data_IF_587826752879
#
_entry.id   IF_587826752879
#
_cell.length_a   1.000
_cell.length_b   1.000
_cell.length_c   1.000
_cell.angle_alpha   90.00
_cell.angle_beta   90.00
_cell.angle_gamma   90.00
#
_symmetry.space_group_name_H-M   'P 1'
#
loop_
_entity.id
_entity.type
_entity.pdbx_description
1 polymer ?
#
# COMPACT_ATOMS: atom_id res chain seq x y z
N UNK A 1 -3.92 0.82 -15.13
CA UNK A 1 -2.93 1.37 -15.09
C UNK A 1 -1.76 1.01 -16.38
N UNK A 2 -0.68 1.46 -16.77
CA UNK A 2 0.02 1.09 -17.54
C UNK A 2 1.41 0.79 -16.52
N UNK A 3 2.02 -0.17 -17.46
CA UNK A 3 3.24 -0.14 -16.69
C UNK A 3 4.75 0.78 -17.24
N UNK A 4 5.26 1.23 -16.09
CA UNK A 4 6.42 2.39 -16.36
C UNK A 4 7.69 1.15 -16.81
N UNK A 5 8.65 1.79 -17.56
CA UNK A 5 9.98 0.91 -17.56
C UNK A 5 10.76 1.46 -18.29
N UNK A 6 12.00 1.92 -17.90
CA UNK A 6 12.76 2.04 -18.97
C UNK A 6 13.81 1.21 -19.82
N UNK A 7 14.38 1.58 -20.94
CA UNK A 7 15.00 0.11 -21.69
C UNK A 7 16.08 0.72 -21.83
N UNK A 8 17.32 0.29 -22.08
CA UNK A 8 18.24 0.47 -22.60
C UNK A 8 19.69 -0.70 -23.13
N UNK A 9 20.22 -0.41 -23.93
CA UNK A 9 20.96 -1.38 -24.67
C UNK A 9 22.80 -0.87 -24.41
N UNK A 10 23.01 -2.33 -23.15
CA UNK A 10 24.30 -1.82 -23.16
C UNK A 10 25.22 -3.08 -23.71
N UNK A 11 26.43 -2.68 -24.59
CA UNK A 11 27.64 -3.65 -24.78
C UNK A 11 28.92 -4.23 -23.20
N UNK A 12 29.14 -5.29 -23.40
CA UNK A 12 29.73 -5.76 -22.29
C UNK A 12 30.40 -7.17 -23.39
N UNK A 13 31.17 -6.83 -23.01
CA UNK A 13 32.28 -8.19 -23.50
C UNK A 13 31.84 -8.21 -25.06
N UNK A 14 31.85 -7.60 -25.72
CA UNK A 14 31.80 -7.45 -27.11
C UNK A 14 30.15 -8.15 -27.40
N UNK A 15 29.26 -8.34 -26.40
CA UNK A 15 28.03 -8.90 -26.77
C UNK A 15 27.21 -7.54 -26.05
N UNK A 16 25.67 -7.11 -27.28
CA UNK A 16 24.70 -6.46 -26.64
C UNK A 16 23.64 -6.85 -25.99
N UNK A 17 23.36 -6.46 -24.88
CA UNK A 17 22.19 -6.93 -23.87
C UNK A 17 21.20 -5.71 -23.84
N UNK A 18 20.09 -6.37 -23.38
CA UNK A 18 19.14 -5.55 -23.20
C UNK A 18 18.37 -5.13 -21.71
N UNK A 19 18.61 -4.34 -20.97
CA UNK A 19 18.23 -4.27 -19.72
C UNK A 19 17.02 -3.75 -19.31
N UNK A 20 16.12 -3.77 -19.10
CA UNK A 20 14.41 -3.61 -18.48
C UNK A 20 14.77 -2.91 -17.23
N UNK A 21 14.67 -1.77 -17.00
CA UNK A 21 14.09 -1.78 -15.43
C UNK A 21 13.18 -1.65 -15.69
N UNK A 22 12.45 -1.95 -14.82
CA UNK A 22 10.85 -2.31 -14.27
C UNK A 22 10.07 -1.51 -13.14
N UNK A 23 10.01 -0.45 -13.42
CA UNK A 23 9.43 0.30 -12.16
C UNK A 23 8.32 -0.18 -11.47
N UNK A 24 8.05 0.07 -10.40
CA UNK A 24 6.91 -0.43 -9.06
C UNK A 24 5.60 0.61 -9.85
N UNK A 25 4.62 -0.04 -9.56
CA UNK A 25 3.16 0.95 -9.80
C UNK A 25 3.25 1.81 -8.64
N UNK A 26 2.62 3.33 -9.44
CA UNK A 26 2.23 3.86 -9.00
C UNK A 26 1.16 4.63 -7.61
N UNK A 27 0.09 4.03 -7.79
CA UNK A 27 -0.92 3.70 -7.46
C UNK A 27 -1.71 2.27 -6.73
N UNK A 28 -2.27 1.60 -7.97
CA UNK A 28 -2.83 0.47 -7.89
C UNK A 28 -1.77 -0.55 -8.84
N UNK A 29 -1.88 -2.04 -7.93
CA UNK A 29 -1.26 -2.79 -8.63
C UNK A 29 -1.21 -3.18 -9.96
N UNK A 30 -0.66 -3.39 -11.18
CA UNK A 30 -0.98 -3.99 -12.33
C UNK A 30 -1.30 -5.79 -12.32
N UNK A 31 -2.83 -5.65 -12.74
CA UNK A 31 -3.57 -6.90 -12.73
C UNK A 31 -3.28 -7.19 -14.43
N UNK A 32 -3.14 -8.24 -14.55
CA UNK A 32 -3.33 -9.30 -16.22
C UNK A 32 -4.61 -9.08 -16.90
N UNK A 33 -4.45 -8.14 -18.04
CA UNK A 33 -5.57 -8.08 -18.64
C UNK A 33 -5.78 -8.83 -19.26
N UNK A 34 -5.09 -9.95 -19.83
CA UNK A 34 -5.75 -11.19 -20.71
C UNK A 34 -4.93 -12.18 -20.12
N UNK A 35 -5.83 -13.33 -20.00
CA UNK A 35 -5.08 -14.77 -20.53
C UNK A 35 -4.07 -14.83 -21.35
N UNK A 36 -3.11 -15.84 -21.06
CA UNK A 36 -2.67 -16.58 -21.68
C UNK A 36 -1.83 -18.27 -20.80
N UNK A 37 -2.87 -19.53 -22.23
CA UNK A 37 -2.46 -20.27 -21.34
C UNK A 37 -1.31 -21.10 -20.85
N UNK A 38 -1.21 -21.42 -19.42
CA UNK A 38 -0.19 -22.02 -18.94
C UNK A 38 0.85 -21.13 -18.71
N UNK A 39 0.94 -19.64 -18.53
CA UNK A 39 1.71 -18.57 -18.35
C UNK A 39 0.65 -17.39 -17.82
N UNK A 40 -0.42 -16.97 -17.69
CA UNK A 40 -1.02 -16.08 -17.35
C UNK A 40 -2.51 -15.99 -17.41
N UNK A 41 -3.03 -16.25 -15.98
CA UNK A 41 -3.87 -15.86 -15.86
C UNK A 41 -4.37 -14.09 -15.13
N UNK A 42 -6.04 -13.91 -16.15
CA UNK A 42 -6.70 -12.65 -16.36
C UNK A 42 -6.98 -12.26 -14.91
N UNK A 43 -6.71 -11.22 -14.67
CA UNK A 43 -6.63 -10.59 -13.52
C UNK A 43 -6.28 -10.97 -12.17
N UNK A 44 -5.24 -11.44 -12.37
CA UNK A 44 -3.85 -12.27 -11.37
C UNK A 44 -2.71 -11.05 -11.68
N UNK A 45 -2.27 -10.90 -10.27
CA UNK A 45 -1.11 -10.28 -9.78
C UNK A 45 0.11 -10.79 -9.55
N UNK A 46 1.00 -10.86 -10.44
CA UNK A 46 2.48 -11.46 -10.31
C UNK A 46 3.30 -11.04 -9.41
N UNK A 47 4.65 -11.59 -8.56
CA UNK A 47 5.28 -10.26 -7.53
C UNK A 47 6.82 -11.73 -7.60
N UNK A 48 7.44 -10.93 -7.51
CA UNK A 48 8.90 -11.97 -7.53
C UNK A 48 9.34 -12.00 -6.05
N UNK A 49 9.21 -13.26 -6.00
CA UNK A 49 9.50 -13.82 -4.67
C UNK A 49 11.04 -13.62 -4.09
N UNK A 50 11.38 -12.99 -2.64
CA UNK A 50 12.08 -13.21 -2.30
C UNK A 50 13.13 -14.14 -1.83
N UNK A 51 12.65 -15.40 -1.51
CA UNK A 51 13.24 -16.51 -1.53
C UNK A 51 13.92 -17.38 -3.24
N UNK A 52 13.72 -17.32 -4.22
CA UNK A 52 14.01 -17.53 -5.30
C UNK A 52 13.99 -16.69 -6.28
N UNK A 53 14.40 -16.41 -7.29
CA UNK A 53 14.84 -15.35 -8.25
C UNK A 53 13.61 -15.77 -9.82
N UNK A 54 12.16 -15.89 -8.91
CA UNK A 54 11.35 -16.12 -9.70
C UNK A 54 10.06 -15.16 -9.71
N UNK A 55 9.21 -14.79 -10.44
CA UNK A 55 8.26 -14.36 -10.84
C UNK A 55 6.75 -15.65 -10.68
N UNK A 56 5.67 -15.31 -9.58
CA UNK A 56 4.54 -16.66 -9.15
C UNK A 56 3.73 -15.71 -9.48
N UNK A 57 2.63 -16.09 -9.69
CA UNK A 57 1.12 -15.86 -8.50
C UNK A 57 1.26 -15.35 -7.52
N UNK A 58 0.79 -14.32 -7.29
CA UNK A 58 0.87 -14.09 -5.36
C UNK A 58 0.53 -15.49 -4.71
N UNK A 59 1.82 -16.04 -4.05
CA UNK A 59 1.08 -17.82 -3.61
C UNK A 59 0.57 -17.41 -2.30
N UNK A 60 0.43 -16.57 -1.14
CA UNK A 60 -0.16 -16.71 -0.16
C UNK A 60 -0.92 -15.50 0.01
N UNK A 61 -1.69 -15.07 1.06
CA UNK A 61 -2.54 -14.06 1.74
C UNK A 61 -1.49 -13.18 2.16
N UNK A 62 -0.35 -13.43 2.88
CA UNK A 62 0.53 -12.61 3.49
C UNK A 62 1.02 -11.75 2.34
N UNK A 63 1.37 -12.39 0.84
CA UNK A 63 1.85 -11.49 0.35
C UNK A 63 1.05 -10.37 -0.97
N UNK A 64 -0.27 -10.78 -0.54
CA UNK A 64 -1.29 -10.00 -1.02
C UNK A 64 -1.41 -9.18 -0.55
N UNK A 65 -1.47 -9.22 0.84
CA UNK A 65 -1.69 -8.15 2.16
C UNK A 65 -0.92 -7.31 1.94
N UNK A 66 0.59 -7.59 1.81
CA UNK A 66 1.78 -6.74 1.94
C UNK A 66 2.02 -5.88 0.65
N UNK A 67 1.09 -6.72 -0.58
CA UNK A 67 1.01 -5.73 -2.15
C UNK A 67 -0.03 -4.75 -1.70
N UNK A 68 -1.12 -5.05 -1.10
CA UNK A 68 -1.72 -4.07 -0.56
C UNK A 68 -1.47 -3.03 0.26
N UNK A 69 -0.92 -2.96 0.99
CA UNK A 69 -0.41 -1.94 2.25
C UNK A 69 0.69 -1.36 1.44
N UNK A 70 1.32 -1.73 0.51
CA UNK A 70 2.02 -1.04 -0.68
C UNK A 70 1.32 -0.32 -1.27
N UNK A 71 0.41 -0.76 -1.64
CA UNK A 71 -0.61 0.47 -2.35
C UNK A 71 -0.98 1.27 -2.28
N UNK A 72 -1.86 0.97 -0.40
CA UNK A 72 -2.40 1.91 0.38
C UNK A 72 -1.41 2.99 0.86
N UNK A 73 0.02 3.09 1.05
CA UNK A 73 0.79 3.87 1.58
C UNK A 73 1.04 4.69 0.22
N UNK A 74 1.78 3.80 -0.82
CA UNK A 74 1.70 4.84 -2.07
C UNK A 74 0.61 6.25 -2.54
N UNK A 75 -0.75 5.07 -2.60
CA UNK A 75 -1.67 6.09 -2.74
C UNK A 75 -1.67 7.15 -1.46
N UNK A 76 -1.87 7.26 -0.16
CA UNK A 76 -1.90 8.16 0.80
C UNK A 76 -0.41 9.40 0.56
N UNK A 77 0.51 8.46 0.36
CA UNK A 77 1.66 9.27 0.11
C UNK A 77 1.22 10.36 -0.78
N UNK A 78 1.11 9.75 -2.48
CA UNK A 78 0.36 11.12 -3.44
C UNK A 78 -0.58 11.81 -2.96
N UNK A 79 -1.29 11.19 -2.47
CA UNK A 79 -2.60 12.08 -1.74
C UNK A 79 -2.13 13.22 -0.66
N UNK A 80 -1.65 12.76 0.16
CA UNK A 80 -1.19 13.72 1.08
C UNK A 80 0.37 14.48 0.46
N UNK A 81 1.00 14.51 -0.26
CA UNK A 81 1.83 15.56 -1.13
C UNK A 81 0.56 16.26 -1.83
N UNK A 82 0.10 16.54 -2.64
CA UNK A 82 -1.32 16.53 -3.31
C UNK A 82 -1.88 17.59 -2.39
N UNK A 83 -2.60 17.55 -1.60
CA UNK A 83 -2.85 18.22 0.22
C UNK A 83 -2.53 19.47 0.58
N UNK A 84 -1.13 18.96 0.66
CA UNK A 84 0.09 20.12 0.99
C UNK A 84 -0.02 20.90 -0.06
N UNK A 85 0.59 20.57 -1.19
CA UNK A 85 0.37 21.66 -2.68
C UNK A 85 -0.64 22.38 -2.69
N UNK A 86 -1.61 21.77 -2.54
CA UNK A 86 -3.53 22.51 -2.58
C UNK A 86 -3.36 23.71 -0.99
N UNK A 87 -2.21 23.84 -0.36
CA UNK A 87 -2.43 24.32 1.09
C UNK A 87 -3.16 23.63 1.90
N UNK A 88 -3.59 22.25 2.04
CA UNK A 88 -3.87 21.72 3.19
C UNK A 88 -3.05 20.91 4.18
N UNK A 89 -2.60 21.75 5.26
CA UNK A 89 -1.65 21.20 6.06
C UNK A 89 -2.70 20.10 6.92
N UNK A 90 -1.69 19.18 7.26
CA UNK A 90 -2.27 17.95 8.03
C UNK A 90 -1.63 18.40 9.17
N UNK A 91 -2.69 18.59 10.46
CA UNK A 91 -2.30 18.69 11.58
C UNK A 91 -2.26 17.15 11.99
N UNK A 92 -1.12 17.18 12.97
CA UNK A 92 -0.99 15.91 13.94
C UNK A 92 -2.08 15.97 15.02
N UNK A 93 -2.74 14.80 15.04
CA UNK A 93 -4.04 14.77 16.59
C UNK A 93 -3.13 14.49 17.12
N UNK A 94 -2.87 15.34 18.23
CA UNK A 94 -2.62 14.77 19.68
C UNK A 94 -2.77 13.38 20.06
N UNK A 95 -1.81 12.28 19.85
CA UNK A 95 -1.92 11.02 20.40
C UNK A 95 -2.22 10.90 21.88
N UNK A 96 -3.68 10.94 22.26
CA UNK A 96 -4.19 10.75 23.58
C UNK A 96 -3.35 9.68 24.32
N UNK A 97 -2.35 10.35 25.38
CA UNK A 97 -1.23 9.22 25.97
C UNK A 97 -1.52 9.25 27.15
N UNK A 98 -2.73 10.43 27.11
CA UNK A 98 -3.07 10.20 28.92
C UNK A 98 -4.66 10.05 28.96
N UNK A 99 -5.26 8.98 29.29
CA UNK A 99 -6.51 8.54 29.57
C UNK A 99 -7.13 9.87 29.31
N UNK A 100 -8.60 10.24 28.27
CA UNK A 100 -8.95 11.42 28.23
C UNK A 100 -9.62 11.61 29.99
N UNK A 101 -9.21 12.67 30.10
CA UNK A 101 -10.20 13.16 31.14
C UNK A 101 -11.92 12.89 30.78
N UNK A 102 -11.91 12.07 31.57
CA UNK A 102 -13.63 11.91 31.31
C UNK A 102 -14.43 12.73 31.44
N UNK A 103 -14.99 13.27 30.20
CA UNK A 103 -15.70 14.60 30.26
C UNK A 103 -16.23 14.51 30.78
N UNK A 104 -16.46 15.62 31.89
CA UNK A 104 -17.22 15.76 33.27
C UNK A 104 -18.75 15.24 33.05
N UNK A 105 -19.33 14.91 32.13
CA UNK A 105 -20.58 14.85 31.34
C UNK A 105 -20.46 13.33 31.75
N UNK A 106 -19.55 12.12 31.42
CA UNK A 106 -19.68 11.15 31.56
C UNK A 106 -19.61 10.52 32.97
N UNK A 107 -18.74 11.08 34.02
CA UNK A 107 -19.09 10.78 35.14
C UNK A 107 -20.11 11.36 35.97
N UNK A 108 -20.64 12.73 35.15
CA UNK A 108 -21.73 12.74 35.97
C UNK A 108 -23.59 11.62 35.81
N UNK A 109 -23.30 11.11 34.02
CA UNK A 109 -24.25 10.38 33.56
C UNK A 109 -23.97 9.10 34.67
N UNK A 110 -22.55 8.49 35.42
CA UNK A 110 -22.10 7.04 36.20
C UNK A 110 -22.55 7.37 37.41
N UNK A 111 -22.02 8.41 38.21
CA UNK A 111 -22.84 8.85 39.17
C UNK A 111 -24.47 8.80 39.58
N UNK A 112 -24.86 9.05 38.31
CA UNK A 112 -26.38 9.18 38.49
C UNK A 112 -26.87 7.71 38.71
N UNK A 113 -26.48 6.84 37.25
CA UNK A 113 -27.01 5.51 37.23
C UNK A 113 -26.98 4.84 38.74
N UNK A 114 -25.34 5.11 39.10
CA UNK A 114 -25.20 4.48 40.60
C UNK A 114 -26.13 4.62 41.53
N UNK A 115 -26.85 5.66 41.88
CA UNK A 115 -27.75 6.27 42.72
C UNK A 115 -29.36 5.48 42.78
N UNK A 116 -29.34 4.78 41.45
CA UNK A 116 -30.56 4.06 41.19
C UNK A 116 -30.47 2.65 41.69
N UNK A 117 -29.23 2.24 41.99
CA UNK A 117 -29.08 1.18 42.56
C UNK A 117 -28.87 0.88 44.13
N UNK A 118 -29.67 2.01 44.68
CA UNK A 118 -29.44 1.74 46.26
C UNK A 118 -31.05 1.79 46.62
#
# INVERSE_FOLDING_TARGET
>A
PSISFDLEVQEYDGKNYVVLEIHVFEQLPILCKKDYPEVLRRGACYVRSRRKPETTEIPTQEDMRDLLDLAIEKGLRKYVTLAYRAGVGLVPIPTVTAPLPATTIDQELYDKELGDLK
#
